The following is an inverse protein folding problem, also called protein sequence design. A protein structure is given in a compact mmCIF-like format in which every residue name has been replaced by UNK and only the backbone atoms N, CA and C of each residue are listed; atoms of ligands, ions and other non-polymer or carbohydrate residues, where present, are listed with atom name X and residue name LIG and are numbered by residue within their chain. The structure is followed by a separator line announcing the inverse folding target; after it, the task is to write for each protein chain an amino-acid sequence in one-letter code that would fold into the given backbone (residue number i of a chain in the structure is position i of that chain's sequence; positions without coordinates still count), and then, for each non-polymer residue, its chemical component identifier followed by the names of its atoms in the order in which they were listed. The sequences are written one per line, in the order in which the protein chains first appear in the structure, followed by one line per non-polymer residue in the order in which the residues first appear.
data_IF_945047851376
#
_entry.id   IF_945047851376
#
_cell.length_a   1.000
_cell.length_b   1.000
_cell.length_c   1.000
_cell.angle_alpha   90.00
_cell.angle_beta   90.00
_cell.angle_gamma   90.00
#
_symmetry.space_group_name_H-M   'P 1'
#
loop_
_entity.id
_entity.type
_entity.pdbx_description
1 polymer ?
#
# COMPACT_ATOMS: atom_id res chain seq x y z
N UNK A 1 -16.47 -2.84 -17.20
CA UNK A 1 -16.99 -3.35 -16.41
C UNK A 1 -17.31 -2.40 -15.33
N UNK A 2 -18.69 -2.31 -14.11
CA UNK A 2 -18.49 -1.98 -12.81
C UNK A 2 -17.76 -2.68 -12.41
N UNK A 3 -16.44 -2.58 -11.17
CA UNK A 3 -16.34 -3.62 -10.32
C UNK A 3 -17.02 -4.24 -9.81
N UNK A 4 -16.35 -5.31 -9.01
CA UNK A 4 -16.60 -6.07 -8.08
C UNK A 4 -16.79 -5.79 -6.80
N UNK A 5 -17.59 -5.37 -5.39
CA UNK A 5 -17.77 -5.73 -4.26
C UNK A 5 -17.57 -7.09 -3.70
N UNK A 6 -16.16 -7.58 -3.24
CA UNK A 6 -15.55 -8.65 -2.55
C UNK A 6 -15.78 -8.89 -1.16
N UNK A 7 -16.73 -9.72 -0.48
CA UNK A 7 -16.86 -9.56 1.36
C UNK A 7 -15.26 -10.32 1.06
N UNK A 8 -14.96 -10.23 2.24
CA UNK A 8 -13.55 -11.42 2.84
C UNK A 8 -13.64 -10.88 4.25
N UNK A 9 -14.31 -12.22 5.37
CA UNK A 9 -13.88 -11.87 6.64
C UNK A 9 -12.19 -11.55 7.25
N UNK A 10 -12.11 -10.40 7.93
CA UNK A 10 -11.28 -9.74 8.29
C UNK A 10 -9.71 -11.06 8.86
N UNK A 11 -10.64 -11.42 9.49
CA UNK A 11 -9.65 -12.24 10.23
C UNK A 11 -9.44 -13.93 9.84
N UNK A 12 -10.01 -14.42 9.13
CA UNK A 12 -10.24 -15.64 8.31
C UNK A 12 -10.27 -15.71 7.20
N UNK A 13 -9.46 -15.13 6.06
CA UNK A 13 -9.41 -14.53 4.48
C UNK A 13 -9.93 -16.10 4.33
N UNK A 14 -10.90 -16.48 3.34
CA UNK A 14 -10.87 -17.70 2.76
C UNK A 14 -9.90 -17.65 1.25
N UNK A 15 -9.13 -18.54 1.22
CA UNK A 15 -7.88 -18.86 0.39
C UNK A 15 -8.88 -18.41 -0.89
N UNK A 16 -10.36 -18.85 -1.35
CA UNK A 16 -10.87 -18.68 -2.89
C UNK A 16 -11.14 -17.16 -3.34
N UNK A 17 -11.45 -16.40 -2.25
CA UNK A 17 -11.70 -15.22 -1.96
C UNK A 17 -10.32 -14.44 -2.29
N UNK A 18 -9.35 -14.50 -1.82
CA UNK A 18 -7.99 -14.35 -2.10
C UNK A 18 -7.36 -14.45 -3.26
N UNK A 19 -7.84 -15.63 -3.77
CA UNK A 19 -7.36 -15.96 -5.05
C UNK A 19 -8.14 -15.37 -6.23
N UNK A 20 -9.43 -15.17 -5.55
CA UNK A 20 -10.03 -14.16 -6.82
C UNK A 20 -9.51 -12.52 -6.87
N UNK A 21 -9.07 -12.17 -5.82
CA UNK A 21 -8.42 -10.80 -5.62
C UNK A 21 -7.00 -10.95 -6.79
N UNK A 22 -6.38 -12.01 -6.33
CA UNK A 22 -5.26 -12.17 -7.07
C UNK A 22 -5.32 -12.16 -8.42
N UNK A 23 -6.01 -12.75 -8.88
CA UNK A 23 -6.49 -12.73 -10.39
C UNK A 23 -6.68 -11.71 -10.87
N UNK A 24 -7.47 -11.13 -10.38
CA UNK A 24 -7.67 -9.74 -10.52
C UNK A 24 -6.61 -8.68 -10.84
N UNK A 25 -5.78 -8.96 -9.67
CA UNK A 25 -4.24 -8.25 -9.78
C UNK A 25 -3.06 -8.25 -11.06
N UNK A 26 -3.67 -9.93 -10.97
CA UNK A 26 -2.60 -10.73 -12.42
C UNK A 26 -2.80 -10.07 -13.65
N UNK A 27 -4.11 -9.80 -13.97
CA UNK A 27 -5.01 -9.29 -15.37
C UNK A 27 -4.56 -7.70 -15.44
N UNK A 28 -3.97 -6.88 -14.44
CA UNK A 28 -3.20 -5.85 -14.36
C UNK A 28 -4.80 -4.92 -14.40
N UNK A 29 -5.22 -5.44 -12.85
CA UNK A 29 -7.12 -4.95 -12.31
C UNK A 29 -6.12 -3.82 -11.44
N UNK A 30 -6.76 -2.99 -11.35
CA UNK A 30 -7.17 -1.68 -9.41
C UNK A 30 -7.87 -2.31 -9.14
N UNK A 31 -7.47 -2.42 -7.84
CA UNK A 31 -7.96 -3.03 -6.27
C UNK A 31 -8.30 -1.84 -5.41
N UNK A 32 -9.22 -1.52 -4.35
CA UNK A 32 -9.30 -1.19 -3.80
C UNK A 32 -9.83 -2.60 -2.39
N UNK A 33 -8.51 -2.05 -1.25
CA UNK A 33 -8.71 -3.14 0.12
C UNK A 33 -8.27 -2.75 0.91
N UNK A 34 -8.43 -3.69 2.44
CA UNK A 34 -8.60 -3.12 3.74
C UNK A 34 -7.09 -2.52 4.50
N UNK A 35 -6.50 -1.76 5.20
CA UNK A 35 -5.64 -2.31 5.77
C UNK A 35 -5.82 -2.14 7.19
N UNK A 36 -4.58 -2.05 8.15
CA UNK A 36 -4.78 -1.61 9.49
C UNK A 36 -5.16 -0.34 9.91
N UNK A 37 -4.69 0.76 8.83
CA UNK A 37 -5.37 2.71 8.86
C UNK A 37 -6.03 2.37 7.91
N UNK A 38 -6.32 2.93 6.85
CA UNK A 38 -7.42 3.65 6.05
C UNK A 38 -7.09 2.77 4.72
N UNK A 39 -8.51 2.47 3.95
CA UNK A 39 -8.83 1.45 2.64
C UNK A 39 -7.42 2.14 2.11
N UNK A 40 -6.83 1.37 1.37
CA UNK A 40 -5.99 1.49 0.42
C UNK A 40 -6.21 0.93 -0.95
N UNK A 41 -5.75 2.28 -2.12
CA UNK A 41 -5.94 1.43 -3.86
C UNK A 41 -4.74 1.39 -4.37
N UNK A 42 -4.45 -0.01 -5.15
CA UNK A 42 -3.43 -0.20 -5.84
C UNK A 42 -3.45 -1.34 -6.64
N UNK A 43 -2.21 -1.71 -7.10
CA UNK A 43 -2.72 -2.91 -8.11
C UNK A 43 -0.77 -3.41 -8.11
N UNK A 44 -0.82 -4.56 -9.17
CA UNK A 44 0.59 -5.32 -8.81
C UNK A 44 2.05 -4.24 -9.22
N UNK A 45 3.15 -4.29 -8.82
CA UNK A 45 3.94 -3.15 -9.09
C UNK A 45 4.36 -3.77 -9.86
N UNK A 46 4.47 -4.58 -10.78
CA UNK A 46 5.16 -5.26 -12.45
C UNK A 46 4.76 -4.70 -13.13
N UNK A 47 3.11 -4.54 -13.25
CA UNK A 47 1.95 -3.83 -14.07
C UNK A 47 2.55 -2.15 -14.68
N UNK A 48 2.92 -1.73 -15.05
CA UNK A 48 3.24 -0.33 -15.35
C UNK A 48 2.17 0.25 -15.67
N UNK A 49 1.26 -0.27 -16.87
CA UNK A 49 -0.14 0.10 -16.98
C UNK A 49 -1.15 0.04 -15.64
N UNK A 50 -0.88 -0.76 -14.76
CA UNK A 50 -1.80 -0.45 -14.31
C UNK A 50 -1.57 0.56 -13.07
N UNK A 51 -0.45 0.54 -12.81
CA UNK A 51 -0.03 1.84 -12.05
C UNK A 51 -0.41 2.84 -13.05
N UNK A 52 -0.09 3.27 -13.75
CA UNK A 52 -0.54 4.54 -14.70
C UNK A 52 -1.88 4.61 -14.38
N UNK A 53 -2.64 3.36 -14.14
CA UNK A 53 -4.55 3.66 -13.78
C UNK A 53 -4.55 4.05 -12.44
N UNK A 54 -3.52 3.75 -11.41
CA UNK A 54 -3.43 4.05 -10.17
C UNK A 54 -4.03 5.65 -10.43
N UNK A 55 -2.66 6.24 -10.99
CA UNK A 55 -1.83 7.50 -11.22
C UNK A 55 -3.19 8.31 -11.58
N UNK A 56 -3.93 7.78 -12.44
CA UNK A 56 -5.02 8.46 -13.23
C UNK A 56 -6.10 9.00 -12.06
N UNK A 57 -6.53 7.69 -11.73
CA UNK A 57 -7.68 7.50 -10.60
C UNK A 57 -7.67 8.28 -9.76
N UNK A 58 -6.15 9.07 -8.99
CA UNK A 58 -5.63 9.99 -8.35
C UNK A 58 -5.57 11.20 -8.61
N UNK A 59 -5.50 11.54 -9.90
CA UNK A 59 -4.85 12.72 -10.19
C UNK A 59 -3.83 13.04 -10.79
N UNK A 60 -2.56 12.16 -10.30
CA UNK A 60 -0.82 12.53 -9.73
C UNK A 60 -0.59 12.04 -11.33
N UNK A 61 0.42 12.49 -11.71
CA UNK A 61 1.47 12.54 -13.04
C UNK A 61 2.42 11.10 -12.38
N UNK A 62 2.34 9.99 -13.06
CA UNK A 62 3.23 8.58 -12.54
C UNK A 62 4.56 9.52 -11.84
N UNK A 63 5.35 10.26 -12.63
CA UNK A 63 6.57 10.64 -11.85
C UNK A 63 6.79 11.42 -11.01
N UNK A 64 5.59 12.28 -10.45
CA UNK A 64 5.21 12.78 -8.94
C UNK A 64 4.32 11.94 -8.38
N UNK A 65 4.15 10.90 -8.27
CA UNK A 65 3.26 10.09 -7.25
C UNK A 65 4.22 9.49 -6.27
N UNK A 66 3.74 9.69 -5.17
CA UNK A 66 4.37 9.16 -4.05
C UNK A 66 3.60 8.11 -3.45
N UNK A 67 3.51 6.67 -4.55
CA UNK A 67 3.46 5.57 -4.06
C UNK A 67 4.19 4.67 -3.34
N UNK A 68 3.36 3.93 -2.33
CA UNK A 68 4.29 3.02 -1.49
C UNK A 68 4.30 1.39 -1.65
N UNK A 69 5.22 0.46 -1.46
CA UNK A 69 5.23 -0.93 -1.83
C UNK A 69 4.70 -1.62 -0.78
N UNK A 70 3.12 -2.42 -0.43
CA UNK A 70 3.04 -3.12 0.18
C UNK A 70 3.39 -4.43 -0.02
N UNK A 71 4.35 -4.97 1.20
CA UNK A 71 4.89 -6.35 0.97
C UNK A 71 4.42 -6.91 2.27
N UNK A 72 4.34 -8.60 1.93
CA UNK A 72 3.96 -9.39 2.62
C UNK A 72 4.61 -9.60 4.22
N UNK A 73 5.87 -9.45 3.76
CA UNK A 73 7.13 -9.03 4.89
C UNK A 73 8.21 -8.24 4.65
N UNK A 74 9.56 -8.51 5.29
CA UNK A 74 10.76 -7.62 4.80
C UNK A 74 11.50 -8.63 4.70
N UNK A 75 11.01 -10.01 3.89
CA UNK A 75 11.93 -10.63 3.35
C UNK A 75 12.88 -10.10 1.93
N UNK A 76 12.31 -9.48 0.95
CA UNK A 76 12.81 -9.57 -0.27
C UNK A 76 12.89 -7.57 -0.46
N UNK A 77 12.96 -6.68 1.12
CA UNK A 77 13.14 -5.57 1.30
C UNK A 77 14.36 -5.19 0.00
N UNK A 78 15.59 -5.95 0.22
CA UNK A 78 16.57 -5.49 -0.54
C UNK A 78 16.61 -5.39 -2.16
N UNK A 79 15.09 -6.18 -2.44
CA UNK A 79 15.16 -5.74 -3.70
C UNK A 79 14.65 -4.56 -4.30
N UNK A 80 13.81 -3.48 -3.35
CA UNK A 80 13.21 -2.56 -3.80
C UNK A 80 14.00 -1.10 -2.67
N UNK A 81 14.67 -1.75 -2.07
CA UNK A 81 15.73 -0.65 -1.39
C UNK A 81 16.79 -0.83 -0.98
N UNK A 82 17.81 0.07 -0.90
CA UNK A 82 19.06 -0.18 -0.27
C UNK A 82 19.44 0.81 0.95
N UNK A 83 21.07 0.27 1.49
CA UNK A 83 21.00 1.33 2.50
C UNK A 83 20.58 1.26 3.80
N UNK A 84 19.71 0.18 4.23
CA UNK A 84 19.36 -0.60 5.23
C UNK A 84 20.34 -1.06 6.51
N UNK A 85 20.52 -0.28 7.08
CA UNK A 85 21.78 -0.57 7.98
C UNK A 85 21.14 -1.84 9.38
N UNK A 86 21.90 -2.32 10.14
CA UNK A 86 21.06 -3.46 10.88
C UNK A 86 20.63 -2.82 11.90
N UNK A 87 20.76 -1.50 12.71
CA UNK A 87 20.33 -1.01 13.52
C UNK A 87 18.83 -0.59 13.15
N UNK A 88 19.23 0.39 11.93
CA UNK A 88 17.46 0.52 11.14
C UNK A 88 16.33 -0.56 11.05
N UNK A 89 17.19 -1.87 10.42
CA UNK A 89 16.55 -2.99 10.24
C UNK A 89 15.64 -3.78 11.37
N UNK A 90 16.68 -3.60 12.87
CA UNK A 90 15.86 -3.79 14.26
C UNK A 90 14.67 -3.41 14.34
N UNK A 91 14.61 -1.71 14.20
CA UNK A 91 13.63 -0.93 14.56
C UNK A 91 12.40 -1.56 13.29
N UNK A 92 12.85 -1.39 12.46
CA UNK A 92 11.51 -1.69 11.58
C UNK A 92 10.91 -3.13 11.84
N UNK A 93 11.56 -4.15 11.82
CA UNK A 93 11.69 -5.67 12.21
C UNK A 93 10.25 -5.58 13.91
N UNK A 94 10.61 -4.61 14.36
CA UNK A 94 10.09 -4.50 15.53
C UNK A 94 8.27 -3.67 15.17
N UNK A 95 8.21 -2.65 14.90
CA UNK A 95 7.62 -1.95 14.68
C UNK A 95 6.30 -2.77 12.99
N UNK A 96 6.78 -3.62 11.94
CA UNK A 96 5.68 -4.64 11.23
C UNK A 96 5.81 -5.74 11.78
N UNK A 97 4.83 -6.24 11.68
CA UNK A 97 3.45 -5.81 10.55
C UNK A 97 3.03 -4.14 11.38
N UNK A 98 2.16 -3.40 11.02
CA UNK A 98 2.06 -2.23 11.60
C UNK A 98 1.30 -0.85 10.77
N UNK A 99 0.80 -0.01 11.67
CA UNK A 99 0.70 1.53 11.18
C UNK A 99 2.10 2.03 10.38
N UNK A 100 2.77 1.94 10.13
CA UNK A 100 4.04 2.81 9.43
C UNK A 100 3.97 2.81 8.21
N UNK A 101 4.61 3.27 7.26
CA UNK A 101 5.27 3.53 5.94
C UNK A 101 7.13 3.98 6.13
N UNK A 102 7.80 3.34 6.07
CA UNK A 102 9.46 3.86 6.30
C UNK A 102 10.17 3.81 4.25
N UNK A 103 10.93 4.95 4.64
CA UNK A 103 11.15 5.47 3.27
C UNK A 103 12.63 5.15 3.04
N UNK A 104 13.04 4.61 2.07
CA UNK A 104 14.62 4.21 1.75
C UNK A 104 14.99 4.92 0.72
N UNK A 105 16.08 4.69 0.39
CA UNK A 105 16.71 4.98 -0.71
C UNK A 105 16.33 3.76 -1.69
N UNK A 106 15.76 4.42 -2.73
CA UNK A 106 15.68 3.00 -4.04
C UNK A 106 16.61 2.37 -4.72
N UNK A 107 16.34 1.00 -4.64
CA UNK A 107 17.48 0.09 -5.03
C UNK A 107 17.38 0.32 -6.87
N UNK A 108 18.69 -0.14 -7.41
CA UNK A 108 18.35 -0.34 -8.79
C UNK A 108 17.72 -0.88 -9.48
N UNK A 109 17.04 -1.95 -9.08
CA UNK A 109 16.28 -2.71 -9.23
C UNK A 109 14.61 -2.52 -9.34
N UNK A 110 14.52 -1.59 -7.99
CA UNK A 110 13.47 -0.88 -7.98
C UNK A 110 12.63 -0.47 -9.14
N UNK A 111 10.79 -0.73 -9.28
CA UNK A 111 10.45 -0.40 -10.59
C UNK A 111 10.28 1.17 -10.91
N UNK A 112 10.52 1.36 -12.12
CA UNK A 112 10.36 2.40 -12.33
C UNK A 112 8.54 3.25 -13.06
N UNK A 113 8.49 4.26 -12.36
CA UNK A 113 6.77 4.86 -13.10
C UNK A 113 7.38 5.83 -13.83
N UNK A 114 6.32 5.73 -14.71
CA UNK A 114 6.32 7.02 -16.20
C UNK A 114 7.69 6.87 -16.47
N UNK A 115 8.56 5.89 -16.99
CA UNK A 115 9.97 6.01 -16.96
C UNK A 115 10.93 6.41 -16.38
N UNK A 116 10.31 7.08 -15.11
CA UNK A 116 11.79 8.02 -14.11
C UNK A 116 12.19 6.95 -13.11
N UNK A 117 13.49 7.18 -12.72
CA UNK A 117 13.41 5.99 -11.76
C UNK A 117 13.52 7.10 -10.31
N UNK A 118 13.08 6.23 -9.53
CA UNK A 118 12.68 6.87 -7.92
C UNK A 118 13.81 7.13 -7.37
N UNK A 119 13.97 8.02 -6.52
CA UNK A 119 15.37 8.56 -5.66
C UNK A 119 14.88 7.71 -4.21
N UNK A 120 13.67 7.01 -4.10
CA UNK A 120 13.51 6.59 -2.47
C UNK A 120 12.05 5.67 -2.86
N UNK A 121 11.77 4.86 -2.09
CA UNK A 121 10.91 3.94 -2.22
C UNK A 121 10.13 3.49 0.13
N UNK A 122 8.68 3.77 -0.57
CA UNK A 122 7.98 3.56 0.42
C UNK A 122 7.49 2.23 0.87
N UNK A 123 8.32 1.44 1.96
CA UNK A 123 8.11 -0.04 2.21
C UNK A 123 7.39 0.36 3.73
N UNK A 124 5.74 -0.50 3.26
CA UNK A 124 4.77 -0.53 4.13
C UNK A 124 4.42 -2.38 4.79
N UNK A 125 4.37 -2.87 5.79
CA UNK A 125 3.50 -3.79 6.03
C UNK A 125 2.87 -3.87 6.92
N UNK A 126 1.65 -3.50 6.50
CA UNK A 126 0.07 -3.32 7.50
C UNK A 126 0.21 -4.46 8.34
N UNK A 127 -0.55 -4.42 9.21
CA UNK A 127 -0.77 -5.80 10.44
C UNK A 127 -3.01 -6.06 10.20
N UNK A 128 -3.05 -6.56 8.21
CA UNK A 128 -3.94 -6.83 8.39
C UNK A 128 -3.74 -8.15 7.03
N UNK A 129 -4.82 -9.10 7.79
CA UNK A 129 -4.73 -10.59 7.02
C UNK A 129 -5.46 -10.74 6.01
N UNK A 130 -6.18 -9.99 5.38
CA UNK A 130 -6.26 -9.92 3.78
C UNK A 130 -5.38 -9.87 3.02
N UNK A 131 -4.73 -8.43 3.15
CA UNK A 131 -3.61 -7.60 2.40
C UNK A 131 -2.23 -8.48 2.14
N UNK A 132 -1.89 -9.17 3.62
CA UNK A 132 -0.36 -9.84 3.87
C UNK A 132 -0.95 -11.29 3.03
N UNK A 133 -2.18 -11.73 3.15
CA UNK A 133 -2.22 -13.16 2.37
C UNK A 133 -2.26 -12.43 0.88
N UNK A 134 -2.92 -12.03 0.62
CA UNK A 134 -3.26 -11.32 -0.70
C UNK A 134 -1.22 -10.60 -1.72
N UNK A 135 -0.79 -10.27 -0.91
CA UNK A 135 0.66 -9.72 -1.41
C UNK A 135 1.47 -11.10 -1.68
N UNK A 136 1.16 -11.65 -0.52
CA UNK A 136 1.67 -13.15 -0.73
C UNK A 136 1.67 -14.35 -1.62
N UNK A 137 0.20 -14.58 -2.26
CA UNK A 137 -0.27 -15.01 -2.69
C UNK A 137 -0.13 -14.57 -4.19
N UNK A 138 -0.53 -13.23 -4.68
CA UNK A 138 0.20 -12.58 -5.40
C UNK A 138 1.96 -13.13 -5.94
N UNK A 139 3.04 -13.10 -5.02
CA UNK A 139 4.34 -13.45 -5.08
C UNK A 139 5.06 -11.72 -5.18
N UNK A 140 4.24 -10.96 -5.43
CA UNK A 140 4.92 -9.24 -5.65
C UNK A 140 4.37 -8.16 -4.85
N UNK A 141 5.14 -7.29 -4.51
CA UNK A 141 4.54 -5.95 -3.98
C UNK A 141 3.24 -5.40 -4.58
N UNK A 142 2.57 -4.92 -4.33
CA UNK A 142 1.19 -3.86 -4.53
C UNK A 142 1.75 -2.69 -4.69
N UNK A 143 2.09 -1.68 -5.45
CA UNK A 143 2.04 -0.12 -5.37
C UNK A 143 0.87 -0.03 -5.22
N UNK A 144 0.52 1.35 -4.35
CA UNK A 144 -0.40 1.34 -3.35
C UNK A 144 -0.41 2.62 -2.80
N UNK A 145 -1.66 4.07 -2.45
CA UNK A 145 -1.90 5.11 -1.92
C UNK A 145 -3.22 4.90 -1.32
N UNK A 146 -3.47 6.08 -0.43
CA UNK A 146 -4.37 5.80 0.57
C UNK A 146 -5.66 6.44 -0.51
N UNK A 147 -7.32 5.53 -0.16
CA UNK A 147 -8.44 5.74 -1.17
C UNK A 147 -8.85 7.48 -0.17
N UNK A 148 -8.42 8.46 -1.08
CA UNK A 148 -8.63 9.71 -0.40
C UNK A 148 -8.51 10.50 -2.11
N UNK A 149 -9.55 11.52 -2.24
CA UNK A 149 -9.24 12.35 -3.44
C UNK A 149 -8.14 13.31 -3.99
N UNK A 150 -8.09 14.28 -2.83
CA UNK A 150 -6.80 14.76 -2.82
C UNK A 150 -5.90 15.02 -1.43
N UNK A 151 -4.85 14.82 -1.14
CA UNK A 151 -4.02 15.09 -0.34
C UNK A 151 -3.91 16.18 0.71
N UNK A 152 -4.44 17.35 -0.24
CA UNK A 152 -3.81 18.66 0.55
C UNK A 152 -5.30 19.00 0.94
N UNK A 153 -6.69 18.25 0.75
CA UNK A 153 -7.85 18.36 1.30
C UNK A 153 -7.86 17.73 2.52
N UNK A 154 -8.71 18.78 3.53
CA UNK A 154 -9.38 18.66 4.89
C UNK A 154 -10.61 17.32 4.91
N UNK A 155 -10.40 16.60 3.83
CA UNK A 155 -11.40 15.47 3.62
C UNK A 155 -11.53 14.40 4.73
N UNK A 156 -12.19 14.26 5.36
CA UNK A 156 -12.06 12.67 6.21
C UNK A 156 -12.12 11.71 5.03
N UNK A 157 -11.13 10.85 5.84
CA UNK A 157 -10.72 9.13 4.73
C UNK A 157 -12.68 8.54 5.06
N UNK A 158 -12.88 8.36 4.34
CA UNK A 158 -14.48 7.09 3.86
C UNK A 158 -14.18 5.86 4.45
N UNK A 159 -14.68 5.49 5.53
CA UNK A 159 -14.33 4.63 6.34
C UNK A 159 -15.56 3.07 5.89
N UNK A 160 -16.25 3.50 5.45
CA UNK A 160 -17.18 2.31 5.14
C UNK A 160 -16.95 2.03 3.61
N UNK A 161 -16.54 0.50 3.49
CA UNK A 161 -16.50 -0.68 2.08
C UNK A 161 -17.55 -0.30 1.02
N UNK A 162 -18.99 0.24 1.95
CA UNK A 162 -20.10 0.04 0.70
C UNK A 162 -20.00 1.46 0.40
N UNK A 163 -19.89 2.51 0.49
CA UNK A 163 -19.50 3.80 -0.03
C UNK A 163 -18.07 4.08 -0.84
N UNK A 164 -17.27 3.00 -0.10
CA UNK A 164 -16.23 3.35 -1.32
C UNK A 164 -16.21 2.64 -2.87
N UNK A 165 -17.07 1.41 -2.64
CA UNK A 165 -17.53 0.81 -3.75
C UNK A 165 -18.24 1.82 -4.48
N UNK A 166 -19.31 2.83 -3.92
CA UNK A 166 -20.37 3.40 -4.98
C UNK A 166 -19.75 4.08 -5.56
N UNK A 167 -18.72 5.07 -4.65
CA UNK A 167 -17.75 5.79 -5.12
C UNK A 167 -16.84 5.61 -6.24
N UNK A 168 -15.96 4.50 -6.08
CA UNK A 168 -15.02 3.99 -7.05
C UNK A 168 -15.28 2.68 -7.76
N UNK A 169 -16.56 2.39 -8.14
CA UNK A 169 -17.25 1.22 -8.94
C UNK A 169 -16.85 0.99 -10.37
N UNK A 170 -16.71 2.21 -11.00
CA UNK A 170 -16.65 2.84 -12.53
C UNK A 170 -15.14 3.17 -12.74
N UNK A 171 -14.44 3.35 -11.63
CA UNK A 171 -12.84 3.20 -11.72
C UNK A 171 -11.64 2.41 -11.57
N UNK A 172 -12.10 1.38 -10.43
CA UNK A 172 -10.96 0.43 -10.43
C UNK A 172 -12.12 -0.79 -10.78
N UNK A 173 -11.07 -2.04 -10.27
CA UNK A 173 -11.99 -3.19 -11.21
C UNK A 173 -12.33 -4.64 -10.04
N UNK A 174 -12.06 -4.30 -8.44
CA UNK A 174 -12.55 -4.81 -7.61
C UNK A 174 -12.07 -3.76 -5.75
N UNK A 175 -13.14 -4.16 -5.52
CA UNK A 175 -13.27 -3.45 -4.06
C UNK A 175 -13.50 -4.58 -3.01
N UNK A 176 -12.40 -4.64 -2.25
CA UNK A 176 -12.42 -5.86 -0.90
C UNK A 176 -13.41 -5.08 0.33
N UNK A 177 -14.56 -6.01 0.56
CA UNK A 177 -14.71 -5.51 1.69
C UNK A 177 -14.27 -6.30 3.05
N UNK A 178 -13.51 -5.54 3.97
CA UNK A 178 -13.11 -6.29 5.18
C UNK A 178 -13.90 -5.73 6.60
N UNK A 179 -14.76 -5.24 5.86
CA UNK A 179 -15.29 -4.39 7.46
C UNK A 179 -15.05 -2.85 7.38
N UNK A 180 -15.48 -1.90 8.18
CA UNK A 180 -14.93 -0.40 8.15
C UNK A 180 -13.40 -0.35 8.53
N UNK A 181 -12.79 0.76 7.53
CA UNK A 181 -11.32 0.95 7.71
C UNK A 181 -10.80 1.85 9.14
N UNK A 182 -10.14 2.58 9.29
CA UNK A 182 -9.44 3.25 9.98
C UNK A 182 -10.12 4.79 9.12
N UNK A 183 -9.50 5.78 9.64
CA UNK A 183 -9.50 7.53 9.31
C UNK A 183 -8.26 7.82 10.00
N UNK A 184 -7.07 7.74 10.23
CA UNK A 184 -6.03 7.74 10.71
C UNK A 184 -4.90 7.09 9.96
N UNK A 185 -4.30 7.38 8.42
CA UNK A 185 -3.52 7.09 8.19
C UNK A 185 -2.01 6.55 8.92
N UNK A 186 -0.83 5.17 8.06
CA UNK A 186 0.08 5.41 8.79
C UNK A 186 0.83 6.67 8.70
N UNK A 187 1.66 6.69 9.64
CA UNK A 187 3.04 7.50 10.63
C UNK A 187 3.91 6.82 9.03
N UNK A 188 4.57 8.39 8.81
CA UNK A 188 5.88 7.73 7.63
C UNK A 188 7.29 8.71 8.34
N UNK A 189 8.03 7.44 8.17
CA UNK A 189 9.17 8.00 8.72
C UNK A 189 10.14 7.11 7.87
N UNK A 190 11.43 8.94 7.33
CA UNK A 190 12.02 8.84 6.61
C UNK A 190 13.72 8.03 6.77
N UNK A 191 14.32 6.85 6.63
CA UNK A 191 15.25 6.35 6.63
C UNK A 191 16.34 6.19 5.81
N UNK A 192 16.25 6.94 4.97
CA UNK A 192 17.40 7.27 4.20
C UNK A 192 18.93 7.71 4.55
N UNK A 193 19.08 8.65 5.60
CA UNK A 193 20.08 8.83 6.08
C UNK A 193 20.67 8.03 7.19
N UNK A 194 20.42 6.85 7.71
CA UNK A 194 20.31 6.07 8.92
C UNK A 194 19.53 6.73 10.35
N UNK A 195 19.16 8.14 10.03
CA UNK A 195 18.29 8.69 11.12
C UNK A 195 16.51 8.38 10.91
N UNK A 196 15.79 8.45 12.11
CA UNK A 196 14.50 7.97 11.73
C UNK A 196 13.90 9.90 12.06
N UNK A 197 13.28 10.04 10.44
CA UNK A 197 12.84 11.51 10.78
C UNK A 197 11.42 11.42 10.22
N UNK A 198 10.44 11.85 11.51
CA UNK A 198 9.16 11.45 11.24
C UNK A 198 8.57 12.82 10.44
N UNK A 199 8.25 12.48 9.35
CA UNK A 199 7.63 13.01 8.03
C UNK A 199 5.98 13.19 8.34
N UNK A 200 5.56 12.62 8.90
CA UNK A 200 4.12 12.56 8.89
C UNK A 200 3.74 11.63 10.11
N UNK A 201 3.09 11.95 11.38
CA UNK A 201 2.24 11.54 12.12
C UNK A 201 1.20 11.10 11.65
N UNK A 202 0.84 9.91 11.97
CA UNK A 202 -0.26 9.25 11.72
C UNK A 202 -0.43 8.43 12.65
N UNK A 203 -1.31 7.07 12.82
CA UNK A 203 -2.00 6.39 13.78
C UNK A 203 -0.29 5.11 14.74
N UNK A 204 0.56 5.25 13.99
CA UNK A 204 1.44 4.46 14.81
C UNK A 204 2.88 5.60 15.44
N UNK A 205 3.34 5.21 16.62
CA UNK A 205 3.91 5.99 17.23
C UNK A 205 5.73 5.56 17.20
N UNK A 206 6.79 6.12 16.42
CA UNK A 206 7.80 5.30 16.20
C UNK A 206 8.31 5.63 17.53
N UNK A 207 8.63 6.71 18.40
CA UNK A 207 8.98 6.16 19.79
C UNK A 207 8.82 5.25 20.64
N UNK A 208 8.00 4.29 20.71
CA UNK A 208 8.02 3.59 21.08
C UNK A 208 8.91 2.30 20.61
N UNK A 209 9.70 2.37 19.38
CA UNK A 209 10.99 1.52 18.81
C UNK A 209 11.78 1.55 18.83
N UNK A 210 12.25 3.13 19.02
CA UNK A 210 13.65 3.57 19.07
C UNK A 210 14.52 3.47 20.19
#
# INVERSE_FOLDING_TARGET
MPATLLRIHPENPPHSRIQQAVDVLRKGGVIIYPTDTVYGIGCDVTNAKAVEKVCRIKGIHPDKANLSFICSDLSHISDYAHGITTATYKVIKKALPGPFTFLFEASPKAPRFGGVKRKTVGIRVPDNQIILQLVKELGNPIVSTSVREDENTLEEYVTDPDLIFEKYRLLVDLVIDGGFGGNTPSTIVDCTNDDFELIRQGAGDIEQYL
#
